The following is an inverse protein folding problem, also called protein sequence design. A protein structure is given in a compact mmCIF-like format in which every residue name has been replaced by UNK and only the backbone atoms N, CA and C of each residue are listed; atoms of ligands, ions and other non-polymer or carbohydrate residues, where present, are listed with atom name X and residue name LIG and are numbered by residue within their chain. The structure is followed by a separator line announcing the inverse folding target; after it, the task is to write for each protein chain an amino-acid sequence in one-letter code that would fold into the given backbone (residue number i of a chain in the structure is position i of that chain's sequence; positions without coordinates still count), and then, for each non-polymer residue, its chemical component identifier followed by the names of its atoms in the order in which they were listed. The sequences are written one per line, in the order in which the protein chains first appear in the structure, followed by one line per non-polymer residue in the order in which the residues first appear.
data_IF_318854430962
#
_entry.id   IF_318854430962
#
_cell.length_a   1.000
_cell.length_b   1.000
_cell.length_c   1.000
_cell.angle_alpha   90.00
_cell.angle_beta   90.00
_cell.angle_gamma   90.00
#
_symmetry.space_group_name_H-M   'P 1'
#
loop_
_entity.id
_entity.type
_entity.pdbx_description
1 polymer ?
#
# COMPACT_ATOMS: atom_id res chain seq x y z
N UNK A 1 -2.30 -11.75 -16.75
CA UNK A 1 -2.94 -11.76 -15.86
C UNK A 1 -2.73 -10.85 -15.13
N UNK A 2 -4.18 -10.19 -14.03
CA UNK A 2 -4.46 -9.48 -13.55
C UNK A 2 -3.73 -9.42 -12.36
N UNK A 3 -2.46 -8.48 -11.78
CA UNK A 3 -1.95 -8.73 -10.19
C UNK A 3 -3.09 -8.12 -9.55
N UNK A 4 -2.63 -8.25 -7.86
CA UNK A 4 -3.38 -8.04 -7.39
C UNK A 4 -3.16 -6.65 -6.82
N UNK A 5 -3.73 -6.41 -6.40
CA UNK A 5 -4.64 -4.20 -6.62
C UNK A 5 -3.33 -4.08 -4.72
N UNK A 6 -2.71 -2.72 -5.01
CA UNK A 6 -2.18 -2.16 -3.63
C UNK A 6 -3.07 -1.24 -2.92
N UNK A 7 -2.74 -1.68 -1.56
CA UNK A 7 -3.68 -0.31 -0.70
C UNK A 7 -2.96 0.51 -0.02
N UNK A 8 -2.74 1.76 -0.26
CA UNK A 8 -1.73 2.76 0.08
C UNK A 8 -2.40 3.59 1.31
N UNK A 9 -1.71 4.24 2.00
CA UNK A 9 -2.00 4.96 2.38
C UNK A 9 -0.57 5.99 2.92
N UNK A 10 -1.32 7.63 3.73
CA UNK A 10 -0.01 7.93 3.64
C UNK A 10 0.30 9.05 2.19
N UNK A 11 2.23 8.86 2.27
CA UNK A 11 2.31 9.87 1.03
C UNK A 11 2.01 9.04 -0.21
N UNK A 12 1.63 8.07 -0.09
CA UNK A 12 1.19 7.06 -1.66
C UNK A 12 -0.31 7.16 -1.89
N UNK A 13 -1.04 8.04 -0.80
CA UNK A 13 -2.29 7.83 -1.49
C UNK A 13 -2.75 9.33 -3.04
N UNK A 14 -3.08 9.50 -3.46
CA UNK A 14 -3.65 10.61 -4.82
C UNK A 14 -3.37 11.99 -3.86
N UNK A 15 -2.86 13.04 -4.42
CA UNK A 15 -2.31 14.22 -3.85
C UNK A 15 -1.05 14.29 -3.49
N UNK A 16 -0.50 13.49 -2.82
CA UNK A 16 0.76 12.85 -2.09
C UNK A 16 2.25 12.82 -2.76
N UNK A 17 2.98 13.25 -2.44
CA UNK A 17 4.87 13.28 -3.10
C UNK A 17 5.00 12.17 -3.60
N UNK A 18 4.69 11.00 -2.48
CA UNK A 18 4.96 9.50 -3.56
C UNK A 18 3.95 8.97 -4.89
N UNK A 19 2.61 9.62 -4.25
CA UNK A 19 1.57 9.02 -5.48
C UNK A 19 2.51 9.49 -6.88
N UNK A 20 2.44 10.71 -7.07
CA UNK A 20 2.87 11.28 -8.07
C UNK A 20 3.95 11.02 -8.57
N UNK A 21 5.17 10.31 -7.87
CA UNK A 21 6.48 9.99 -8.18
C UNK A 21 6.23 9.05 -8.95
N UNK A 22 5.41 7.92 -8.14
CA UNK A 22 5.57 6.26 -8.58
C UNK A 22 3.97 5.84 -9.35
N UNK A 23 3.52 6.51 -9.05
CA UNK A 23 1.75 6.02 -9.56
C UNK A 23 0.97 6.84 -10.14
N UNK A 24 1.40 7.84 -10.72
CA UNK A 24 0.64 8.95 -11.74
C UNK A 24 1.06 8.58 -13.13
N UNK A 25 -0.27 8.26 -13.88
CA UNK A 25 -0.49 7.54 -14.93
C UNK A 25 -0.58 6.38 -15.25
N UNK A 26 -0.18 5.05 -14.06
CA UNK A 26 0.00 3.91 -13.83
C UNK A 26 -1.33 3.48 -13.31
N UNK A 27 -2.60 4.40 -12.85
CA UNK A 27 -3.12 3.66 -11.90
C UNK A 27 -4.59 3.90 -12.50
N UNK A 28 -5.19 3.06 -13.23
CA UNK A 28 -6.53 2.67 -13.66
C UNK A 28 -7.22 3.35 -12.99
N UNK A 29 -7.83 2.66 -11.71
CA UNK A 29 -8.50 2.95 -11.01
C UNK A 29 -8.26 3.17 -9.68
N UNK A 30 -9.00 3.82 -8.55
CA UNK A 30 -9.06 4.12 -6.82
C UNK A 30 -9.89 4.26 -6.75
N UNK A 31 -10.11 3.38 -5.14
CA UNK A 31 -11.10 3.37 -4.36
C UNK A 31 -11.11 3.63 -3.58
N UNK A 32 -11.41 4.51 -2.59
CA UNK A 32 -11.73 4.23 -1.10
C UNK A 32 -11.71 3.10 -0.23
N UNK A 33 -11.21 2.55 0.61
CA UNK A 33 -10.71 1.54 1.18
C UNK A 33 -10.34 2.04 2.62
N UNK A 34 -10.68 0.79 3.61
CA UNK A 34 -10.48 0.98 4.86
C UNK A 34 -9.40 -0.26 5.08
N UNK A 35 -8.37 -0.41 5.94
CA UNK A 35 -8.04 -1.81 6.78
C UNK A 35 -8.39 -1.77 8.50
N UNK A 36 -8.63 -3.14 9.02
CA UNK A 36 -9.05 -2.90 10.34
C UNK A 36 -7.88 -3.93 10.84
N UNK A 37 -8.26 -3.74 11.90
CA UNK A 37 -7.42 -4.39 13.27
C UNK A 37 -5.65 -4.15 12.75
N UNK A 38 -5.64 -2.68 12.56
CA UNK A 38 -4.17 -2.25 12.32
C UNK A 38 -3.90 -0.64 13.51
N UNK A 39 -2.88 -0.69 13.12
CA UNK A 39 -2.51 0.62 14.04
C UNK A 39 -1.57 1.38 13.26
N UNK A 40 -1.69 2.79 12.97
CA UNK A 40 -0.64 3.79 12.28
C UNK A 40 0.06 4.37 13.09
N UNK A 41 1.23 4.27 12.90
CA UNK A 41 2.32 5.08 13.35
C UNK A 41 2.94 6.35 12.87
N UNK A 42 3.09 7.58 13.25
CA UNK A 42 3.97 8.37 12.65
C UNK A 42 5.23 8.41 13.05
N UNK A 43 6.27 8.04 12.02
CA UNK A 43 7.68 7.49 12.15
C UNK A 43 8.62 8.98 12.18
N UNK A 44 8.92 10.10 13.29
CA UNK A 44 9.55 11.05 13.21
C UNK A 44 10.45 11.18 12.28
N UNK A 45 11.70 10.14 12.42
CA UNK A 45 12.85 10.12 11.30
C UNK A 45 12.70 9.45 9.99
N UNK A 46 11.39 9.04 9.53
CA UNK A 46 11.20 9.16 8.38
C UNK A 46 10.35 10.24 7.63
N UNK A 47 9.45 10.68 8.52
CA UNK A 47 8.80 11.89 7.82
C UNK A 47 7.60 11.36 7.03
N UNK A 48 7.11 9.72 7.59
CA UNK A 48 6.03 9.06 6.74
C UNK A 48 5.53 8.30 7.83
N UNK A 49 4.08 7.53 7.77
CA UNK A 49 3.31 6.80 8.42
C UNK A 49 4.01 5.14 8.09
N UNK A 50 3.82 4.15 9.74
CA UNK A 50 4.12 2.96 9.52
C UNK A 50 2.71 2.05 10.24
N UNK A 51 2.40 1.19 9.46
CA UNK A 51 1.36 0.61 10.00
C UNK A 51 1.78 -0.73 10.27
N UNK A 52 1.42 -1.60 11.74
CA UNK A 52 1.30 -2.53 12.16
C UNK A 52 0.17 -3.05 12.93
N UNK A 53 0.07 -4.39 13.17
CA UNK A 53 -0.95 -5.28 14.36
C UNK A 53 -1.75 -4.09 15.21
N UNK A 54 -2.61 -4.04 15.75
CA UNK A 54 -3.92 -2.96 16.51
C UNK A 54 -4.90 -3.15 16.17
N UNK A 55 -5.79 -2.28 16.88
CA UNK A 55 -6.79 -2.12 17.05
C UNK A 55 -7.74 -0.79 16.29
N UNK A 56 -7.17 -0.25 15.57
CA UNK A 56 -7.81 0.27 15.11
C UNK A 56 -8.46 0.84 13.51
N UNK A 57 -8.43 1.25 13.01
CA UNK A 57 -8.92 1.44 11.15
C UNK A 57 -8.07 2.54 10.73
N UNK A 58 -7.40 2.00 9.37
CA UNK A 58 -6.46 2.23 8.65
C UNK A 58 -7.09 2.56 7.62
N UNK A 59 -7.76 4.33 7.14
CA UNK A 59 -8.25 4.83 6.16
C UNK A 59 -7.15 5.27 4.98
N UNK A 60 -7.07 4.67 3.89
CA UNK A 60 -6.65 4.89 2.82
C UNK A 60 -7.25 4.26 1.39
N UNK A 61 -6.78 4.16 0.05
CA UNK A 61 -7.23 3.77 -1.40
C UNK A 61 -6.75 2.45 -1.79
N UNK A 62 -7.61 1.88 -2.59
CA UNK A 62 -6.77 0.98 -3.46
C UNK A 62 -6.68 1.10 -4.58
N UNK A 63 -5.35 1.32 -4.80
CA UNK A 63 -4.98 1.35 -6.28
C UNK A 63 -4.52 0.18 -7.52
N UNK A 64 -5.51 0.59 -8.21
CA UNK A 64 -5.60 -0.33 -9.35
C UNK A 64 -4.62 -0.50 -10.84
N UNK A 65 -3.67 -1.10 -10.67
CA UNK A 65 -2.48 -0.49 -11.59
C UNK A 65 -2.59 -1.38 -12.13
N UNK A 66 -2.68 -0.54 -13.62
CA UNK A 66 -2.61 -0.67 -15.04
C UNK A 66 -1.71 -1.85 -15.59
N UNK A 67 -2.44 -3.21 -16.33
CA UNK A 67 -1.54 -4.23 -16.78
C UNK A 67 0.07 -4.07 -17.04
N UNK A 68 0.09 -3.11 -18.16
CA UNK A 68 1.67 -2.36 -18.46
C UNK A 68 2.66 -2.17 -18.10
N UNK A 69 2.35 -1.95 -16.66
CA UNK A 69 3.13 -0.71 -15.66
C UNK A 69 3.16 -1.70 -14.35
N UNK A 70 2.21 -2.87 -14.48
CA UNK A 70 2.12 -3.36 -13.32
C UNK A 70 3.38 -4.23 -12.33
N UNK A 71 3.97 -4.74 -12.83
CA UNK A 71 5.49 -5.34 -12.43
C UNK A 71 6.55 -4.38 -12.58
N UNK A 72 6.99 -3.65 -13.01
CA UNK A 72 7.43 -2.08 -12.51
C UNK A 72 7.11 -1.33 -12.14
N UNK A 73 5.96 -1.28 -11.55
CA UNK A 73 5.57 -0.23 -10.67
C UNK A 73 5.84 -0.92 -9.53
N UNK A 74 5.49 -2.21 -9.09
CA UNK A 74 5.41 -2.93 -8.38
C UNK A 74 6.80 -3.46 -7.77
N UNK A 75 7.82 -3.04 -8.49
CA UNK A 75 9.25 -3.10 -8.30
C UNK A 75 9.79 -1.68 -7.62
N UNK A 76 9.33 -0.57 -8.43
CA UNK A 76 9.64 0.37 -7.76
C UNK A 76 9.19 0.67 -6.39
N UNK A 77 8.07 0.48 -5.86
CA UNK A 77 7.55 0.68 -4.92
C UNK A 77 8.42 -0.35 -3.79
N UNK A 78 8.55 -1.57 -4.41
CA UNK A 78 9.41 -2.19 -2.85
C UNK A 78 10.90 -1.41 -2.41
N UNK A 79 11.43 -0.79 -3.75
CA UNK A 79 12.57 -0.46 -3.40
C UNK A 79 12.38 0.93 -2.62
N UNK A 80 11.45 1.76 -2.73
CA UNK A 80 10.75 2.75 -2.20
C UNK A 80 11.05 2.34 -0.58
N UNK A 81 9.97 1.02 -0.37
CA UNK A 81 9.66 0.66 1.00
C UNK A 81 10.36 -0.39 1.89
N UNK A 82 12.00 -0.02 0.68
CA UNK A 82 13.04 -1.22 1.21
C UNK A 82 12.67 -2.77 1.75
N UNK A 83 11.79 -3.33 0.71
CA UNK A 83 11.52 -4.59 1.01
C UNK A 83 12.27 -5.29 -0.31
N UNK A 84 13.60 -6.39 0.39
CA UNK A 84 14.04 -6.89 -0.78
C UNK A 84 13.36 -7.96 -0.66
N UNK A 85 13.27 -9.17 -0.24
CA UNK A 85 12.50 -10.46 -0.69
C UNK A 85 11.74 -10.97 0.69
N UNK A 86 10.52 -11.94 0.46
CA UNK A 86 9.79 -12.22 2.25
C UNK A 86 10.80 -13.09 2.87
N UNK A 87 10.81 -12.84 4.41
CA UNK A 87 11.50 -13.07 5.42
C UNK A 87 12.56 -12.16 5.49
N UNK A 88 13.38 -11.48 4.91
CA UNK A 88 14.43 -10.76 4.76
C UNK A 88 14.45 -9.92 5.61
N UNK A 89 15.74 -10.24 6.68
CA UNK A 89 15.57 -9.39 8.05
C UNK A 89 15.83 -8.16 7.84
N UNK A 90 16.69 -7.45 6.80
CA UNK A 90 17.02 -6.72 5.98
C UNK A 90 15.94 -5.36 5.85
N UNK A 91 14.37 -6.18 5.84
CA UNK A 91 13.37 -5.42 5.28
C UNK A 91 13.38 -4.53 5.65
N UNK A 92 12.91 -3.00 5.69
CA UNK A 92 12.49 -2.07 5.93
C UNK A 92 10.67 -2.15 6.29
N UNK A 93 10.01 -2.35 5.39
CA UNK A 93 8.79 -2.77 5.41
C UNK A 93 8.88 -4.03 4.70
N UNK A 94 7.82 -4.82 4.72
CA UNK A 94 7.49 -6.09 4.72
C UNK A 94 6.22 -5.84 3.47
N UNK A 95 5.93 -6.17 2.12
CA UNK A 95 4.70 -6.37 1.17
C UNK A 95 4.05 -7.88 1.47
N UNK A 96 2.77 -7.71 2.38
CA UNK A 96 1.76 -8.53 2.75
C UNK A 96 0.42 -8.57 1.72
N UNK A 97 -0.14 -9.61 1.85
CA UNK A 97 -1.82 -9.73 1.46
C UNK A 97 -2.58 -9.40 2.54
N UNK A 98 -3.43 -8.80 2.67
CA UNK A 98 -4.54 -8.38 3.47
C UNK A 98 -5.62 -8.41 2.85
N UNK A 99 -6.58 -8.91 3.79
CA UNK A 99 -7.95 -8.60 3.05
C UNK A 99 -8.74 -6.95 3.67
N UNK A 100 -8.96 -5.67 2.31
CA UNK A 100 -9.03 -4.87 2.16
C UNK A 100 -10.74 -3.92 2.40
N UNK A 101 -11.26 -3.34 2.73
CA UNK A 101 -12.95 -2.89 2.54
C UNK A 101 -12.97 -2.11 1.87
N UNK A 102 -14.01 -2.48 0.59
CA UNK A 102 -14.55 -1.13 -0.36
C UNK A 102 -15.25 0.11 0.58
N UNK A 103 -14.68 1.39 0.65
CA UNK A 103 -15.72 2.19 1.78
C UNK A 103 -17.30 2.10 0.43
N UNK A 104 -17.12 1.82 -0.57
CA UNK A 104 -18.52 2.62 -1.28
C UNK A 104 -19.38 1.26 -1.31
N UNK A 105 -18.36 -0.44 -1.41
CA UNK A 105 -19.33 -1.49 -2.00
C UNK A 105 -19.38 -2.16 -1.20
N UNK A 106 -18.79 -2.00 0.27
CA UNK A 106 -18.13 -2.94 1.51
C UNK A 106 -18.04 -4.12 0.76
N UNK A 107 -17.67 -4.66 -0.43
CA UNK A 107 -16.57 -5.51 -0.07
C UNK A 107 -15.42 -5.73 -0.17
N UNK A 108 -15.07 -6.88 0.35
CA UNK A 108 -13.42 -7.01 0.78
C UNK A 108 -12.98 -7.75 -0.40
N UNK A 109 -11.41 -7.13 -0.69
CA UNK A 109 -10.77 -7.90 -1.56
C UNK A 109 -9.55 -8.19 -0.96
N UNK A 110 -8.32 -9.10 -1.60
CA UNK A 110 -7.36 -8.82 -1.30
C UNK A 110 -5.96 -7.72 -1.96
N UNK A 111 -5.34 -7.30 -1.31
CA UNK A 111 -4.72 -6.42 -1.59
C UNK A 111 -3.03 -6.56 -1.40
N UNK A 112 -2.10 -6.17 -1.48
CA UNK A 112 -0.49 -5.94 -0.96
C UNK A 112 -0.58 -4.53 -0.08
N UNK A 113 0.21 -4.68 0.21
CA UNK A 113 0.02 -3.96 1.88
C UNK A 113 1.38 -3.91 1.92
N UNK A 114 2.22 -2.67 2.18
CA UNK A 114 3.49 -2.81 3.37
C UNK A 114 3.40 -1.95 4.79
N UNK A 115 3.75 -3.38 5.36
CA UNK A 115 3.32 -3.51 6.97
C UNK A 115 4.65 -3.29 7.42
N UNK A 116 4.80 -2.04 8.49
CA UNK A 116 6.04 -2.23 9.03
C UNK A 116 6.47 -2.94 10.00
N UNK A 117 8.12 -3.56 9.39
CA UNK A 117 8.73 -5.06 10.87
C UNK A 117 8.49 -4.32 12.04
#
# INVERSE_FOLDING_TARGET
MKGINLFVYGSLREGFFNYNKYLTNKVVQKKDAKLENMKLYHLPHKGYPAITSGEDVVIGEIMVIGEDYYEDTMRAMDEMEGFISEKNPDNEYHRVILEVEDLHTNKKEKCFVYFYN
#
